data_IF_440088851312
#
_entry.id   IF_440088851312
#
_cell.length_a   1.000
_cell.length_b   1.000
_cell.length_c   1.000
_cell.angle_alpha   90.00
_cell.angle_beta   90.00
_cell.angle_gamma   90.00
#
_symmetry.space_group_name_H-M   'P 1'
#
loop_
_entity.id
_entity.type
_entity.pdbx_description
1 polymer ?
#
# COMPACT_ATOMS: atom_id res chain seq x y z
N UNK A 1 -13.03 1.60 40.36
CA UNK A 1 -12.20 0.52 40.93
C UNK A 1 -10.55 0.42 40.67
N UNK A 2 -9.92 0.65 41.57
CA UNK A 2 -8.08 0.38 41.23
C UNK A 2 -7.91 -0.53 40.50
N UNK A 3 -6.86 -0.65 39.54
CA UNK A 3 -6.75 -1.38 38.60
C UNK A 3 -5.21 -2.31 39.94
N UNK A 4 -5.51 -3.71 39.66
CA UNK A 4 -4.92 -4.97 40.62
C UNK A 4 -3.40 -4.19 40.61
N UNK A 5 -2.57 -5.00 41.16
CA UNK A 5 -1.01 -5.08 40.79
C UNK A 5 -0.98 -6.03 39.75
N UNK A 6 -1.38 -6.82 39.43
CA UNK A 6 -1.24 -8.08 38.68
C UNK A 6 -1.96 -7.04 36.86
N UNK A 7 -2.72 -6.48 37.03
CA UNK A 7 -3.08 -5.62 35.63
C UNK A 7 -2.23 -4.74 35.30
N UNK A 8 -1.27 -4.23 36.76
CA UNK A 8 -0.20 -2.64 36.15
C UNK A 8 0.95 -3.37 35.79
N UNK A 9 1.06 -4.79 36.45
CA UNK A 9 2.40 -5.32 35.82
C UNK A 9 2.45 -5.93 34.60
N UNK A 10 0.80 -6.64 34.47
CA UNK A 10 0.29 -6.46 32.50
C UNK A 10 0.67 -5.18 31.93
N UNK A 11 0.32 -4.27 32.28
CA UNK A 11 0.27 -2.98 31.33
C UNK A 11 1.98 -2.85 31.16
N UNK A 12 2.62 -2.73 32.22
CA UNK A 12 3.70 -2.36 32.19
C UNK A 12 4.52 -3.71 31.15
N UNK A 13 4.50 -4.55 31.41
CA UNK A 13 5.07 -5.75 30.57
C UNK A 13 5.13 -5.45 29.18
N UNK A 14 3.57 -5.52 28.79
CA UNK A 14 3.24 -4.76 27.31
C UNK A 14 4.08 -3.57 27.21
N UNK A 15 4.11 -2.49 27.93
CA UNK A 15 4.87 -1.13 27.87
C UNK A 15 6.15 -1.83 27.31
N UNK A 16 6.63 -2.53 27.91
CA UNK A 16 8.43 -2.86 27.89
C UNK A 16 8.83 -4.10 26.94
N UNK A 17 7.56 -4.47 26.35
CA UNK A 17 8.11 -5.62 25.75
C UNK A 17 8.76 -5.04 24.02
N UNK A 18 9.62 -5.77 23.86
CA UNK A 18 10.67 -4.77 22.42
C UNK A 18 8.94 -5.58 20.82
N UNK A 19 8.73 -4.38 20.18
CA UNK A 19 8.23 -4.28 19.22
C UNK A 19 8.38 -5.72 18.40
N UNK A 20 7.77 -6.76 18.39
CA UNK A 20 7.89 -7.88 17.85
C UNK A 20 7.75 -7.52 16.05
N UNK A 21 7.65 -6.83 15.64
CA UNK A 21 7.63 -6.33 13.94
C UNK A 21 8.83 -5.49 13.63
N UNK A 22 9.49 -4.66 14.60
CA UNK A 22 10.60 -3.91 14.66
C UNK A 22 11.58 -4.25 14.00
N UNK A 23 12.22 -5.57 13.87
CA UNK A 23 12.94 -6.29 12.48
C UNK A 23 13.28 -5.16 11.24
N UNK A 24 14.67 -5.27 10.86
CA UNK A 24 15.08 -5.02 9.25
C UNK A 24 15.33 -6.48 8.47
N UNK A 25 14.91 -6.32 6.79
CA UNK A 25 15.28 -7.39 6.26
C UNK A 25 16.51 -6.89 5.51
N UNK A 26 17.75 -7.48 5.79
CA UNK A 26 19.42 -7.10 4.98
C UNK A 26 18.84 -7.71 3.44
N UNK A 27 18.68 -6.44 2.60
CA UNK A 27 18.29 -6.73 1.19
C UNK A 27 19.45 -5.59 0.19
N UNK A 28 19.94 -5.93 -0.42
CA UNK A 28 20.25 -5.32 -2.29
C UNK A 28 19.04 -4.39 -2.53
N UNK A 29 19.15 -3.14 -2.74
CA UNK A 29 18.05 -2.07 -3.14
C UNK A 29 18.24 -1.68 -4.44
N UNK A 30 17.05 -1.11 -5.06
CA UNK A 30 16.98 -0.01 -6.27
C UNK A 30 16.76 1.20 -5.49
N UNK A 31 17.21 2.24 -4.99
CA UNK A 31 16.58 3.69 -5.21
C UNK A 31 16.69 4.69 -5.64
N UNK A 32 15.43 5.23 -6.13
CA UNK A 32 15.30 6.86 -6.68
C UNK A 32 16.43 7.56 -6.09
N UNK A 33 16.76 8.35 -6.70
CA UNK A 33 17.48 9.62 -6.39
C UNK A 33 16.90 10.56 -5.60
N UNK A 34 17.55 10.95 -3.95
CA UNK A 34 17.09 11.62 -3.13
C UNK A 34 16.41 12.93 -2.86
N UNK A 35 15.48 13.15 -2.77
CA UNK A 35 14.33 14.33 -2.45
C UNK A 35 13.48 14.12 -3.82
N UNK A 36 12.38 14.76 -3.34
CA UNK A 36 11.15 15.35 -4.43
C UNK A 36 11.29 16.44 -5.24
N UNK A 37 10.92 15.43 -6.59
CA UNK A 37 11.48 16.14 -7.85
C UNK A 37 10.48 15.95 -9.10
N UNK A 38 10.59 16.58 -10.45
CA UNK A 38 10.32 16.05 -11.53
C UNK A 38 10.89 14.48 -12.00
N UNK A 39 12.62 14.66 -11.41
CA UNK A 39 12.92 13.61 -12.24
C UNK A 39 12.43 12.55 -11.49
N UNK A 40 12.43 12.78 -10.22
CA UNK A 40 12.21 11.45 -8.99
C UNK A 40 10.58 10.84 -9.65
N UNK A 41 9.41 11.57 -9.82
CA UNK A 41 8.26 11.37 -10.16
C UNK A 41 8.62 10.66 -11.88
N UNK A 42 9.21 10.61 -12.45
CA UNK A 42 9.65 9.93 -14.07
C UNK A 42 10.40 8.95 -13.58
N UNK A 43 11.21 8.78 -12.41
CA UNK A 43 12.07 7.42 -12.51
C UNK A 43 11.09 6.40 -11.76
N UNK A 44 9.63 6.78 -10.64
CA UNK A 44 9.01 6.03 -10.47
C UNK A 44 8.12 5.15 -11.47
N UNK A 45 7.78 6.14 -12.46
CA UNK A 45 6.77 6.13 -13.53
C UNK A 45 7.65 5.13 -14.18
N UNK A 46 8.98 5.44 -14.95
CA UNK A 46 9.50 4.55 -15.76
C UNK A 46 10.04 2.96 -14.79
N UNK A 47 10.37 2.81 -13.74
CA UNK A 47 10.05 1.44 -12.73
C UNK A 47 9.22 0.62 -12.59
N UNK A 48 8.22 1.28 -13.04
CA UNK A 48 6.63 0.93 -13.25
C UNK A 48 6.24 0.46 -14.60
N UNK A 49 6.90 0.87 -15.56
CA UNK A 49 6.57 0.81 -16.86
C UNK A 49 5.30 1.25 -17.08
N UNK A 50 5.13 2.09 -16.46
CA UNK A 50 3.47 3.44 -16.32
C UNK A 50 3.12 3.89 -17.80
N UNK A 51 2.39 3.66 -18.41
CA UNK A 51 1.62 3.78 -19.70
C UNK A 51 1.63 5.83 -19.85
N UNK A 52 1.87 6.28 -20.75
CA UNK A 52 2.29 7.94 -20.84
C UNK A 52 1.06 8.62 -20.25
N UNK A 53 -0.38 8.46 -19.95
CA UNK A 53 -1.28 9.10 -19.63
C UNK A 53 -0.99 8.84 -17.38
N UNK A 54 -0.83 7.92 -17.34
CA UNK A 54 -0.37 7.70 -15.71
C UNK A 54 0.65 8.39 -14.93
N UNK A 55 2.08 9.09 -15.97
CA UNK A 55 2.98 9.91 -16.17
C UNK A 55 2.42 11.45 -16.12
N UNK A 56 1.64 11.57 -16.90
CA UNK A 56 1.09 12.94 -17.08
C UNK A 56 0.15 13.10 -15.75
N UNK A 57 -0.56 12.33 -15.20
CA UNK A 57 -1.14 12.78 -13.93
C UNK A 57 -0.27 12.57 -12.95
N UNK A 58 1.05 11.90 -12.71
CA UNK A 58 1.41 12.09 -11.48
C UNK A 58 2.36 13.61 -11.42
N UNK A 59 2.82 14.01 -12.71
CA UNK A 59 3.51 15.41 -13.10
C UNK A 59 2.61 16.40 -12.71
N UNK A 60 1.41 15.99 -13.20
CA UNK A 60 -0.20 17.05 -12.76
C UNK A 60 0.11 17.15 -11.43
N UNK A 61 -0.07 16.37 -10.48
CA UNK A 61 -0.35 15.59 -9.11
C UNK A 61 1.30 16.04 -8.64
N UNK A 62 2.24 16.18 -9.11
CA UNK A 62 3.39 16.94 -8.82
C UNK A 62 3.33 18.67 -8.64
N UNK A 63 2.58 19.00 -9.83
CA UNK A 63 2.34 20.29 -10.02
C UNK A 63 1.57 20.73 -9.10
N UNK A 64 0.15 20.31 -8.54
CA UNK A 64 -0.51 21.07 -7.40
C UNK A 64 0.01 20.81 -6.31
N UNK A 65 0.77 19.95 -6.07
CA UNK A 65 1.70 19.64 -4.95
C UNK A 65 2.53 20.64 -3.85
N UNK A 66 3.33 21.17 -5.30
CA UNK A 66 4.19 22.27 -5.37
C UNK A 66 3.32 23.74 -4.79
N UNK A 67 2.10 24.19 -5.20
CA UNK A 67 0.78 25.44 -5.27
C UNK A 67 0.10 25.30 -3.87
N UNK A 68 0.01 23.83 -3.51
CA UNK A 68 -1.12 23.80 -2.84
C UNK A 68 -0.42 23.91 -1.08
N UNK A 69 -0.96 24.84 -0.17
CA UNK A 69 -0.62 25.36 0.99
C UNK A 69 -0.75 23.70 2.25
N UNK A 70 -0.44 23.70 3.33
CA UNK A 70 -0.29 22.58 3.91
C UNK A 70 -1.85 22.73 4.77
N UNK A 71 -2.38 21.42 5.01
CA UNK A 71 -3.15 21.72 5.87
C UNK A 71 -3.44 22.63 7.41
N UNK A 72 -4.20 23.21 7.34
CA UNK A 72 -4.73 23.69 8.11
C UNK A 72 -5.60 23.54 9.13
N UNK A 73 -6.82 22.88 8.86
CA UNK A 73 -8.51 22.69 9.25
C UNK A 73 -7.85 21.80 9.98
N UNK A 74 -6.79 20.99 10.43
CA UNK A 74 -6.74 19.98 11.53
C UNK A 74 -6.07 20.50 12.72
N UNK A 75 -6.65 20.45 13.80
CA UNK A 75 -6.09 20.98 15.37
C UNK A 75 -4.90 20.12 15.74
N UNK A 76 -3.84 19.96 14.66
CA UNK A 76 -2.29 19.30 15.05
C UNK A 76 -1.42 20.15 14.50
N UNK A 77 -0.72 20.27 15.09
CA UNK A 77 0.74 20.68 14.90
C UNK A 77 2.13 19.86 13.98
N UNK A 78 1.66 20.06 12.85
CA UNK A 78 2.07 19.54 11.68
C UNK A 78 3.85 20.08 11.60
N UNK A 79 4.79 19.31 12.28
CA UNK A 79 6.31 19.70 12.12
C UNK A 79 6.46 19.94 10.40
N UNK A 80 7.84 20.47 10.41
CA UNK A 80 8.14 21.17 8.88
C UNK A 80 8.79 20.03 8.19
N UNK A 81 8.43 19.37 7.69
CA UNK A 81 8.71 18.48 6.62
C UNK A 81 9.75 18.53 5.77
N UNK A 82 11.16 18.25 5.86
CA UNK A 82 12.02 18.38 4.57
C UNK A 82 11.79 16.75 3.47
N UNK A 83 10.99 17.69 2.40
CA UNK A 83 10.68 16.81 1.27
C UNK A 83 12.31 16.10 0.42
N UNK A 84 12.90 17.04 0.99
CA UNK A 84 14.38 16.35 0.03
C UNK A 84 15.05 16.07 0.53
N UNK A 85 14.61 14.98 1.74
CA UNK A 85 15.58 14.20 2.83
C UNK A 85 14.79 12.59 3.11
N UNK A 86 14.11 12.59 1.99
CA UNK A 86 13.07 11.15 2.10
C UNK A 86 13.69 10.45 0.08
N UNK A 87 14.11 9.19 0.02
CA UNK A 87 13.63 8.31 -1.09
C UNK A 87 12.56 8.14 -1.28
N UNK A 88 11.81 8.42 -2.35
CA UNK A 88 10.56 8.17 -2.66
C UNK A 88 10.21 6.96 -3.52
N UNK A 89 11.19 5.85 -3.79
CA UNK A 89 11.39 4.44 -4.23
C UNK A 89 12.61 3.58 -3.77
N UNK A 90 12.17 2.70 -3.30
CA UNK A 90 13.07 1.26 -2.81
C UNK A 90 12.60 0.37 -3.68
N UNK A 91 13.36 -0.54 -3.98
CA UNK A 91 12.81 -1.98 -4.29
C UNK A 91 13.70 -3.02 -4.22
N UNK A 92 14.15 -4.22 -3.70
CA UNK A 92 14.73 -5.27 -3.80
C UNK A 92 15.32 -5.41 -5.08
N UNK A 93 16.74 -5.36 -5.13
CA UNK A 93 17.24 -5.77 -6.58
C UNK A 93 16.84 -6.98 -7.25
N UNK A 94 16.30 -8.08 -6.12
CA UNK A 94 15.55 -9.24 -6.56
C UNK A 94 13.98 -9.64 -7.33
N UNK A 95 13.70 -8.45 -6.72
CA UNK A 95 12.23 -8.29 -7.10
C UNK A 95 12.29 -7.43 -8.78
N UNK A 96 13.30 -6.54 -9.33
CA UNK A 96 13.14 -6.27 -10.60
C UNK A 96 12.79 -6.49 -11.74
N UNK A 97 12.78 -8.03 -11.75
CA UNK A 97 11.69 -8.58 -12.89
C UNK A 97 10.61 -9.53 -12.03
N UNK A 98 9.34 -8.60 -12.11
CA UNK A 98 8.33 -9.52 -11.09
C UNK A 98 7.70 -10.74 -10.96
N UNK A 99 8.10 -11.69 -9.71
CA UNK A 99 8.17 -12.93 -9.71
C UNK A 99 6.71 -13.77 -10.45
N UNK A 100 7.16 -14.56 -10.90
CA UNK A 100 6.00 -15.29 -11.60
C UNK A 100 5.13 -16.41 -10.44
N UNK A 101 6.25 -16.67 -9.70
CA UNK A 101 5.76 -17.58 -8.72
C UNK A 101 6.42 -17.31 -6.90
N UNK A 102 6.00 -17.80 -6.41
CA UNK A 102 6.25 -17.72 -4.85
C UNK A 102 7.87 -18.46 -4.86
N UNK A 103 8.09 -19.61 -5.53
CA UNK A 103 9.64 -20.05 -5.69
C UNK A 103 10.73 -19.35 -6.57
N UNK A 104 10.45 -18.03 -7.44
CA UNK A 104 10.94 -17.14 -7.67
C UNK A 104 11.53 -16.00 -6.93
N UNK A 105 10.68 -15.90 -5.35
CA UNK A 105 10.85 -14.71 -4.41
C UNK A 105 11.89 -15.13 -3.81
N UNK A 106 13.05 -13.93 -3.51
CA UNK A 106 14.04 -14.27 -2.67
C UNK A 106 13.27 -14.77 -1.61
N UNK A 107 14.36 -15.66 -0.46
CA UNK A 107 14.04 -16.20 0.62
C UNK A 107 14.17 -15.53 1.52
N UNK A 108 14.78 -14.74 1.47
CA UNK A 108 14.85 -13.75 2.94
C UNK A 108 13.46 -12.76 3.12
N UNK A 109 12.93 -12.16 1.66
CA UNK A 109 11.78 -11.86 1.78
C UNK A 109 10.71 -13.09 2.48
N UNK A 110 10.51 -14.01 1.78
CA UNK A 110 9.82 -15.17 2.43
C UNK A 110 9.85 -14.83 3.67
N UNK A 111 11.10 -15.18 4.31
CA UNK A 111 11.10 -15.39 6.13
C UNK A 111 10.42 -14.14 6.53
N UNK A 112 10.83 -13.06 5.74
CA UNK A 112 10.35 -11.87 6.72
C UNK A 112 8.83 -11.89 6.99
N UNK A 113 7.79 -12.57 5.70
CA UNK A 113 7.03 -12.42 6.07
C UNK A 113 6.37 -13.27 6.94
N UNK A 114 6.65 -14.71 7.00
CA UNK A 114 6.93 -15.93 7.78
C UNK A 114 6.71 -15.17 9.71
N UNK A 115 8.38 -14.43 9.35
CA UNK A 115 8.82 -14.01 10.72
C UNK A 115 7.08 -13.10 11.38
N UNK A 116 6.59 -12.60 10.54
CA UNK A 116 5.37 -11.16 10.28
C UNK A 116 4.04 -12.46 10.32
N UNK A 117 4.21 -13.65 10.34
CA UNK A 117 2.80 -14.21 10.46
C UNK A 117 2.01 -13.99 9.17
N UNK A 118 2.52 -13.80 7.93
CA UNK A 118 1.32 -13.54 6.77
C UNK A 118 2.33 -14.15 5.84
N UNK A 119 1.13 -15.40 5.73
CA UNK A 119 0.70 -16.14 4.70
C UNK A 119 0.83 -16.36 3.51
N UNK A 120 1.83 -16.32 2.68
CA UNK A 120 2.12 -16.32 1.48
C UNK A 120 1.32 -17.24 0.46
N UNK A 121 1.52 -18.75 1.14
CA UNK A 121 1.19 -20.20 0.39
C UNK A 121 -0.18 -20.44 0.33
N UNK A 122 -1.09 -20.42 -0.74
CA UNK A 122 -2.43 -20.62 -0.38
C UNK A 122 -2.86 -22.00 0.51
N UNK A 123 -1.80 -23.21 0.63
CA UNK A 123 -2.10 -24.08 2.01
C UNK A 123 -1.50 -23.82 2.98
N UNK A 124 -1.17 -22.54 3.32
CA UNK A 124 -1.10 -22.19 4.44
C UNK A 124 -2.37 -21.24 5.40
N UNK A 125 -3.22 -21.03 4.36
CA UNK A 125 -4.24 -20.19 4.30
C UNK A 125 -5.48 -21.11 4.62
N UNK A 126 -5.57 -21.91 6.21
CA UNK A 126 -7.00 -21.78 6.66
C UNK A 126 -7.61 -21.11 7.19
N UNK A 127 -7.89 -20.04 6.71
CA UNK A 127 -8.93 -18.88 6.68
C UNK A 127 -9.68 -18.70 5.83
N UNK A 128 -9.95 -18.75 4.27
CA UNK A 128 -10.53 -18.09 3.22
C UNK A 128 -10.07 -16.95 3.30
N UNK A 129 -9.10 -16.36 3.32
CA UNK A 129 -8.32 -15.09 3.24
C UNK A 129 -7.55 -14.68 1.61
N UNK A 130 -7.86 -14.02 0.83
CA UNK A 130 -7.14 -13.87 -0.03
C UNK A 130 -6.10 -12.72 0.11
N UNK A 131 -4.27 -12.66 0.28
CA UNK A 131 -3.53 -11.78 0.63
C UNK A 131 -2.63 -11.54 -0.75
N UNK A 132 -2.61 -10.05 -0.49
CA UNK A 132 -1.55 -9.09 -1.37
C UNK A 132 -0.14 -8.72 -0.52
N UNK A 133 0.95 -8.79 -1.00
CA UNK A 133 1.94 -8.34 0.01
C UNK A 133 2.16 -7.56 -0.54
N UNK A 134 3.10 -6.33 -0.40
CA UNK A 134 3.97 -5.08 -0.82
C UNK A 134 4.90 -4.80 0.19
N UNK A 135 6.39 -5.12 -0.61
CA UNK A 135 7.52 -4.99 -0.06
C UNK A 135 8.33 -4.03 -0.14
N UNK A 136 8.32 -2.54 0.36
CA UNK A 136 8.84 -1.06 0.25
C UNK A 136 7.91 -0.89 -0.68
N UNK A 137 8.13 -1.06 -2.32
CA UNK A 137 7.85 0.02 -3.56
C UNK A 137 6.98 -1.13 -4.68
N UNK A 138 7.25 -2.16 -3.99
CA UNK A 138 6.96 -3.76 -4.92
C UNK A 138 6.20 -4.52 -4.41
N UNK A 139 4.90 -5.02 -5.12
CA UNK A 139 4.01 -6.17 -5.14
C UNK A 139 5.15 -7.33 -5.26
N UNK A 140 4.86 -8.03 -4.32
CA UNK A 140 5.46 -9.67 -4.20
C UNK A 140 4.49 -10.62 -4.58
N UNK A 141 3.43 -10.60 -4.35
CA UNK A 141 2.87 -12.06 -4.29
C UNK A 141 1.10 -11.30 -4.09
N UNK A 142 0.19 -12.10 -5.31
CA UNK A 142 -1.23 -12.10 -4.63
C UNK A 142 -1.70 -13.67 -4.58
N UNK A 143 -2.49 -13.79 -3.57
CA UNK A 143 -2.84 -15.28 -3.39
C UNK A 143 -4.41 -15.20 -4.06
N UNK A 144 -4.62 -16.57 -4.59
CA UNK A 144 -6.21 -16.71 -4.93
C UNK A 144 -6.82 -16.12 -6.28
N UNK A 145 -5.65 -15.80 -7.36
CA UNK A 145 -6.30 -14.58 -8.26
C UNK A 145 -7.10 -15.30 -9.32
N UNK A 146 -6.56 -16.92 -9.37
CA UNK A 146 -7.52 -17.51 -10.52
C UNK A 146 -8.75 -17.78 -9.76
N UNK A 147 -9.08 -18.05 -8.62
CA UNK A 147 -10.15 -18.46 -7.99
C UNK A 147 -11.23 -17.04 -8.23
N UNK A 148 -10.36 -15.73 -7.76
CA UNK A 148 -10.99 -14.76 -8.40
C UNK A 148 -11.27 -14.35 -9.74
N UNK A 149 -10.60 -14.74 -10.42
CA UNK A 149 -10.66 -14.44 -11.53
C UNK A 149 -11.99 -15.18 -12.24
N UNK A 150 -11.97 -15.90 -11.80
CA UNK A 150 -13.58 -17.40 -12.39
C UNK A 150 -14.77 -16.18 -11.53
N UNK A 151 -14.71 -15.56 -10.58
CA UNK A 151 -15.75 -14.87 -10.38
C UNK A 151 -15.86 -13.34 -11.24
N UNK A 152 -14.93 -13.29 -11.82
CA UNK A 152 -14.38 -11.76 -12.49
C UNK A 152 -14.40 -10.86 -11.82
N UNK A 153 -13.66 -11.09 -10.30
CA UNK A 153 -13.27 -10.08 -8.93
C UNK A 153 -11.65 -10.09 -9.87
N UNK A 154 -11.37 -8.66 -9.80
CA UNK A 154 -10.08 -8.51 -9.72
C UNK A 154 -9.57 -8.05 -8.73
N UNK A 155 -8.38 -9.32 -7.89
CA UNK A 155 -7.51 -8.34 -6.90
C UNK A 155 -6.35 -8.53 -7.38
N UNK A 156 -5.63 -7.21 -7.19
CA UNK A 156 -4.26 -7.16 -7.80
C UNK A 156 -3.74 -6.01 -7.71
N UNK A 157 -2.17 -5.49 -7.47
CA UNK A 157 -1.73 -4.35 -7.68
C UNK A 157 -2.13 -3.56 -8.06
N UNK A 158 -2.08 -2.31 -7.59
CA UNK A 158 -2.69 -0.63 -8.08
C UNK A 158 -1.77 -0.78 -9.53
N UNK A 159 -0.16 -1.13 -9.44
CA UNK A 159 0.47 -1.25 -10.77
C UNK A 159 0.84 -2.00 -11.96
N UNK A 160 -0.26 -3.23 -11.70
CA UNK A 160 -0.99 -4.32 -12.46
C UNK A 160 -1.99 -3.88 -13.04
N UNK A 161 -2.76 -3.25 -12.21
CA UNK A 161 -4.19 -2.92 -12.77
C UNK A 161 -4.30 -1.69 -14.16
N UNK A 162 -3.07 -0.71 -13.39
CA UNK A 162 -2.62 0.41 -14.34
C UNK A 162 -2.29 -0.20 -15.85
N UNK A 163 -1.37 -1.44 -15.42
CA UNK A 163 -1.18 -1.82 -17.32
C UNK A 163 -2.59 -2.70 -18.00
N UNK A 164 -2.96 -2.97 -16.89
CA UNK A 164 -3.76 -4.51 -17.66
C UNK A 164 -5.36 -4.11 -17.45
N UNK A 165 -5.81 -3.31 -16.77
CA UNK A 165 -7.36 -2.70 -16.13
C UNK A 165 -7.45 -0.95 -16.60
N UNK A 166 -6.61 -0.55 -17.49
CA UNK A 166 -6.50 1.16 -17.73
C UNK A 166 -7.93 1.60 -17.52
N UNK A 167 -8.77 1.45 -18.46
CA UNK A 167 -9.90 2.00 -18.31
C UNK A 167 -10.69 2.30 -17.02
N UNK A 168 -10.63 1.08 -16.13
CA UNK A 168 -11.35 1.36 -14.86
C UNK A 168 -10.59 2.21 -14.00
N UNK A 169 -8.97 2.21 -13.75
CA UNK A 169 -7.99 2.96 -13.48
C UNK A 169 -8.47 4.44 -13.49
N UNK A 170 -8.53 4.64 -15.01
CA UNK A 170 -8.86 6.10 -15.55
C UNK A 170 -10.26 6.46 -15.02
N UNK A 171 -10.92 5.71 -15.03
CA UNK A 171 -12.50 6.49 -14.33
C UNK A 171 -12.78 6.47 -12.77
N UNK A 172 -11.87 5.89 -11.76
CA UNK A 172 -11.89 5.70 -11.11
C UNK A 172 -10.81 6.70 -9.81
N UNK A 173 -9.52 6.29 -10.27
CA UNK A 173 -8.47 6.55 -9.48
C UNK A 173 -8.55 8.32 -8.89
N UNK A 174 -8.34 9.03 -8.34
CA UNK A 174 -9.07 10.42 -7.83
C UNK A 174 -10.18 10.75 -8.11
N UNK A 175 -11.28 10.04 -7.79
CA UNK A 175 -12.87 10.37 -8.25
C UNK A 175 -13.36 10.50 -6.69
N UNK A 176 -12.65 9.76 -5.90
CA UNK A 176 -13.17 10.22 -4.28
C UNK A 176 -12.22 11.19 -3.46
N UNK A 177 -10.85 10.99 -3.55
CA UNK A 177 -9.61 11.72 -2.97
C UNK A 177 -9.07 12.45 -4.72
N UNK A 178 -9.69 13.18 -4.96
CA UNK A 178 -8.57 14.60 -5.88
C UNK A 178 -7.38 14.92 -5.52
N UNK A 179 -6.54 14.72 -6.78
CA UNK A 179 -5.01 15.71 -6.80
C UNK A 179 -5.27 16.55 -6.22
N UNK A 180 -5.98 17.68 -6.29
CA UNK A 180 -6.20 19.23 -5.51
C UNK A 180 -6.37 19.08 -4.40
N UNK A 181 -7.37 18.37 -3.23
CA UNK A 181 -7.73 17.64 -2.40
C UNK A 181 -7.31 18.34 -0.83
N UNK A 182 -5.73 18.09 -0.88
CA UNK A 182 -4.56 19.28 0.35
C UNK A 182 -3.76 18.21 -0.66
N UNK A 183 -2.65 18.94 0.48
CA UNK A 183 -1.17 18.68 -0.15
C UNK A 183 -0.63 17.06 -0.47
N UNK A 184 -0.98 16.84 1.15
CA UNK A 184 -0.44 14.88 0.89
C UNK A 184 -1.55 14.43 0.00
N UNK A 185 -2.08 14.20 -0.36
CA UNK A 185 -3.35 14.07 -1.28
C UNK A 185 -2.51 14.20 -2.87
N UNK A 186 -2.13 15.31 -2.93
CA UNK A 186 -1.58 15.58 -4.07
C UNK A 186 -0.18 15.00 -3.70
N UNK A 187 0.61 15.15 -2.92
CA UNK A 187 1.82 14.24 -3.13
C UNK A 187 1.56 12.65 -2.92
N UNK A 188 0.53 12.30 -2.18
CA UNK A 188 0.59 10.87 -2.82
C UNK A 188 0.35 10.42 -4.06
N UNK A 189 -0.40 11.15 -4.83
CA UNK A 189 -0.64 11.24 -6.22
C UNK A 189 0.66 11.13 -7.09
N UNK A 190 1.28 11.89 -7.05
CA UNK A 190 2.55 12.40 -7.30
C UNK A 190 3.79 11.06 -7.46
N UNK A 191 4.00 10.66 -6.12
CA UNK A 191 4.76 9.95 -6.01
C UNK A 191 4.61 7.82 -5.33
N UNK A 192 3.13 7.29 -5.28
CA UNK A 192 2.79 6.50 -4.90
C UNK A 192 3.82 5.25 -5.74
N UNK A 193 3.95 4.39 -5.15
CA UNK A 193 4.38 3.49 -5.54
C UNK A 193 3.67 1.99 -5.49
N UNK A 194 3.06 1.88 -4.72
CA UNK A 194 1.96 0.81 -4.84
C UNK A 194 1.05 0.45 -4.55
N UNK A 195 -0.07 -0.34 -4.29
CA UNK A 195 -0.89 -0.53 -3.26
C UNK A 195 -2.09 -1.15 -4.27
N UNK A 196 -3.33 -1.49 -3.40
CA UNK A 196 -3.96 -2.64 -3.83
C UNK A 196 -5.05 -1.73 -5.21
N UNK A 197 -5.70 -2.87 -5.68
CA UNK A 197 -6.58 -2.96 -6.88
C UNK A 197 -7.99 -3.55 -6.57
N UNK A 198 -8.89 -3.26 -6.62
CA UNK A 198 -10.16 -4.62 -6.33
C UNK A 198 -10.91 -4.00 -7.02
N UNK A 199 -11.85 -5.06 -7.85
CA UNK A 199 -12.95 -4.45 -8.29
C UNK A 199 -13.88 -5.62 -8.00
N UNK A 200 -15.36 -5.71 -7.89
CA UNK A 200 -16.04 -6.77 -8.00
C UNK A 200 -17.09 -5.86 -8.67
N UNK A 201 -17.47 -7.03 -9.48
CA UNK A 201 -18.57 -7.19 -10.66
C UNK A 201 -20.05 -6.93 -9.75
N UNK A 202 -20.86 -6.27 -11.08
CA UNK A 202 -22.42 -6.69 -10.62
C UNK A 202 -22.96 -7.43 -9.87
N UNK A 203 -23.61 -7.54 -8.49
CA UNK A 203 -24.00 -9.01 -8.30
C UNK A 203 -22.97 -9.71 -7.61
N UNK A 204 -22.10 -9.71 -7.71
CA UNK A 204 -20.94 -11.10 -7.14
C UNK A 204 -20.70 -10.18 -5.35
N UNK A 205 -21.03 -11.55 -5.01
CA UNK A 205 -20.47 -11.15 -3.17
C UNK A 205 -19.04 -12.04 -3.43
N UNK A 206 -17.83 -11.29 -2.87
CA UNK A 206 -16.60 -11.68 -2.92
C UNK A 206 -16.57 -12.91 -1.78
N UNK A 207 -16.39 -14.40 -2.31
CA UNK A 207 -16.73 -15.29 -0.98
C UNK A 207 -15.45 -15.43 0.15
N UNK A 208 -14.56 -14.84 -0.11
CA UNK A 208 -13.22 -14.87 0.81
C UNK A 208 -13.19 -12.91 1.21
N UNK A 209 -12.71 -13.21 2.67
CA UNK A 209 -11.91 -11.32 3.00
C UNK A 209 -10.47 -11.03 1.78
N UNK A 210 -10.10 -10.38 1.52
CA UNK A 210 -9.18 -9.92 0.87
C UNK A 210 -8.36 -8.82 1.87
N UNK A 211 -7.47 -9.22 1.82
CA UNK A 211 -6.06 -8.48 2.77
C UNK A 211 -4.43 -8.02 2.18
N UNK A 212 -4.61 -6.87 2.26
CA UNK A 212 -3.14 -6.39 1.89
C UNK A 212 -2.43 -6.25 3.00
N UNK A 213 -1.28 -6.53 2.66
CA UNK A 213 -0.02 -6.57 3.68
C UNK A 213 1.46 -5.82 3.17
N UNK A 214 1.79 -4.45 3.96
CA UNK A 214 3.02 -3.55 3.56
C UNK A 214 3.56 -3.54 4.36
N UNK A 215 5.13 -4.10 4.24
CA UNK A 215 5.71 -3.94 4.82
C UNK A 215 6.97 -2.77 4.52
N UNK A 216 7.38 -1.61 5.05
CA UNK A 216 8.25 -0.68 5.14
C UNK A 216 9.25 -1.43 5.57
N UNK A 217 10.55 -1.73 4.69
CA UNK A 217 11.59 -1.83 5.13
C UNK A 217 12.93 -0.98 4.94
N UNK A 218 12.99 -0.55 3.69
CA UNK A 218 14.19 0.80 3.82
C UNK A 218 14.41 1.72 4.31
N UNK A 219 15.53 2.20 4.50
CA UNK A 219 15.64 3.49 5.83
C UNK A 219 15.55 4.49 4.88
N UNK A 220 15.25 5.64 5.26
CA UNK A 220 14.76 7.20 5.27
C UNK A 220 14.42 7.26 4.17
N UNK A 221 13.22 5.70 3.79
CA UNK A 221 12.25 6.24 2.09
C UNK A 221 10.85 5.98 2.44
N UNK A 222 10.12 7.06 1.84
CA UNK A 222 8.54 7.06 2.26
C UNK A 222 7.84 6.20 1.37
N UNK A 223 6.98 5.54 2.47
CA UNK A 223 6.12 4.84 2.22
C UNK A 223 4.85 5.64 1.70
N UNK A 224 4.43 5.48 0.12
CA UNK A 224 2.98 5.90 -0.58
C UNK A 224 2.30 4.94 -0.79
N UNK A 225 0.99 4.87 -0.73
CA UNK A 225 0.17 3.55 -0.64
C UNK A 225 -0.80 4.48 -1.39
N UNK A 226 -1.26 3.27 -2.85
CA UNK A 226 -2.42 4.13 -3.01
C UNK A 226 -3.43 2.70 -3.21
N UNK A 227 -4.64 2.82 -2.55
CA UNK A 227 -5.71 1.23 -2.82
C UNK A 227 -7.06 2.06 -3.42
N UNK A 228 -6.85 1.16 -4.45
CA UNK A 228 -8.65 1.48 -4.73
C UNK A 228 -9.39 0.33 -5.19
N UNK A 229 -10.95 0.50 -4.42
CA UNK A 229 -11.58 -0.27 -4.49
C UNK A 229 -12.81 -0.18 -4.61
N UNK A 230 -13.40 -0.79 -5.90
CA UNK A 230 -14.34 -0.51 -6.66
C UNK A 230 -15.78 -1.46 -6.21
N UNK A 231 -16.91 -1.62 -5.44
CA UNK A 231 -17.89 -2.27 -5.42
C UNK A 231 -18.95 -2.03 -6.50
N UNK A 232 -18.90 -2.78 -7.39
CA UNK A 232 -20.29 -2.36 -8.37
C UNK A 232 -21.52 -2.73 -8.00
N UNK A 233 -22.38 -2.70 -8.51
CA UNK A 233 -24.33 -2.80 -8.37
C UNK A 233 -23.99 -4.07 -7.50
N UNK A 234 -24.63 -3.79 -5.86
CA UNK A 234 -25.48 -5.22 -5.72
C UNK A 234 -24.39 -5.92 -5.58
N UNK A 235 -23.16 -5.16 -5.24
CA UNK A 235 -22.19 -6.62 -4.84
C UNK A 235 -21.53 -6.28 -3.34
N UNK A 236 -20.37 -7.35 -2.77
CA UNK A 236 -20.22 -7.18 -1.87
C UNK A 236 -18.19 -7.70 -1.22
N UNK A 237 -18.00 -6.74 -0.60
CA UNK A 237 -16.38 -6.92 -0.55
C UNK A 237 -16.19 -6.90 1.01
N UNK A 238 -15.75 -7.52 1.63
CA UNK A 238 -14.78 -7.53 2.65
C UNK A 238 -13.14 -7.18 2.65
N UNK A 239 -12.47 -6.36 2.84
CA UNK A 239 -10.83 -5.67 2.95
C UNK A 239 -10.26 -5.40 4.18
N UNK A 240 -9.05 -5.67 4.19
CA UNK A 240 -8.27 -5.70 5.89
C UNK A 240 -6.96 -4.77 5.25
N UNK A 241 -6.73 -4.15 5.60
CA UNK A 241 -4.98 -3.50 5.16
C UNK A 241 -4.27 -3.12 6.54
N UNK A 242 -3.01 -3.86 6.47
CA UNK A 242 -2.19 -3.84 7.47
C UNK A 242 -0.70 -3.28 6.90
N UNK A 243 -0.42 -2.58 7.90
CA UNK A 243 1.11 -2.34 7.93
C UNK A 243 2.42 -2.10 8.98
N UNK A 244 3.15 -2.43 8.61
CA UNK A 244 4.92 -2.33 9.53
C UNK A 244 5.57 -1.76 9.06
N UNK A 245 6.70 -0.97 9.47
CA UNK A 245 7.28 -0.62 9.90
C UNK A 245 8.63 -0.91 10.84
N UNK A 246 10.29 -1.15 10.54
CA UNK A 246 11.32 -1.42 11.61
C UNK A 246 11.06 0.01 12.54
N UNK A 247 11.20 -0.38 14.08
CA UNK A 247 11.55 0.73 14.87
C UNK A 247 13.28 1.07 14.84
N UNK A 248 12.86 2.19 14.17
CA UNK A 248 14.11 3.30 14.24
C UNK A 248 14.22 4.38 14.80
N UNK A 249 15.09 4.75 14.78
CA UNK A 249 15.21 6.45 15.03
C UNK A 249 15.50 7.28 14.66
N UNK A 250 14.46 7.26 13.44
CA UNK A 250 14.67 7.88 12.21
C UNK A 250 13.49 8.80 11.78
N UNK A 251 13.36 9.61 10.90
CA UNK A 251 12.49 10.42 10.37
C UNK A 251 11.62 9.09 9.16
N UNK A 252 10.41 8.95 9.24
CA UNK A 252 9.48 7.84 8.57
C UNK A 252 8.32 8.73 8.10
N UNK A 253 8.27 8.43 6.63
CA UNK A 253 6.93 9.52 5.71
C UNK A 253 6.28 8.78 5.20
N UNK A 254 5.09 8.62 5.98
CA UNK A 254 3.83 7.46 5.52
C UNK A 254 3.01 8.48 4.99
N UNK A 255 2.25 7.97 3.86
CA UNK A 255 0.99 8.99 3.46
C UNK A 255 0.22 7.55 2.53
N UNK A 256 -0.86 7.21 3.12
CA UNK A 256 -1.53 6.34 1.88
C UNK A 256 -2.66 7.27 1.44
N UNK A 257 -3.24 6.61 0.58
CA UNK A 257 -4.57 6.82 0.12
C UNK A 257 -5.48 6.02 -0.41
N UNK A 258 -6.70 5.62 0.18
CA UNK A 258 -7.76 4.42 0.07
C UNK A 258 -8.99 5.19 -0.23
N UNK A 259 -8.84 4.99 -1.89
CA UNK A 259 -10.66 5.60 -2.32
C UNK A 259 -11.74 4.05 -2.48
N UNK A 260 -12.59 4.40 -1.66
CA UNK A 260 -13.57 3.56 -1.57
C UNK A 260 -14.70 3.63 -2.90
N UNK A 261 -15.05 2.84 -3.33
CA UNK A 261 -16.15 3.72 -4.43
C UNK A 261 -17.39 2.39 -4.69
N UNK A 262 -18.42 3.01 -3.48
CA UNK A 262 -19.50 1.65 -3.40
C UNK A 262 -20.78 2.23 -4.88
N UNK A 263 -20.92 1.51 -5.73
CA UNK A 263 -21.97 1.45 -6.79
C UNK A 263 -23.56 1.54 -5.97
N UNK A 264 -24.79 1.64 -6.29
CA UNK A 264 -26.05 1.33 -5.92
C UNK A 264 -25.96 -0.40 -4.95
N UNK A 265 -26.51 -0.25 -4.05
CA UNK A 265 -26.77 -1.19 -3.20
C UNK A 265 -25.60 -2.00 -3.32
N UNK A 266 -24.61 -1.43 -3.19
CA UNK A 266 -22.88 -2.42 -3.05
C UNK A 266 -22.66 -2.09 -1.94
N UNK A 267 -22.03 -3.18 -0.85
CA UNK A 267 -21.39 -2.94 0.31
C UNK A 267 -19.88 -3.05 0.43
N UNK A 268 -19.07 -2.42 0.90
CA UNK A 268 -17.82 -2.18 1.44
C UNK A 268 -17.71 -2.33 2.74
N UNK A 269 -16.85 -3.64 3.15
CA UNK A 269 -16.18 -3.28 4.93
C UNK A 269 -14.79 -3.65 4.40
N UNK A 270 -14.49 -2.44 5.55
CA UNK A 270 -13.23 -2.07 5.33
C UNK A 270 -12.35 -1.75 6.45
N UNK A 271 -11.58 -2.73 6.91
CA UNK A 271 -10.20 -2.20 8.13
C UNK A 271 -9.19 -1.88 7.85
N UNK A 272 -8.25 -1.58 8.51
CA UNK A 272 -6.65 -0.66 8.65
C UNK A 272 -6.40 -0.93 9.92
N UNK A 273 -5.28 -1.76 10.05
CA UNK A 273 -4.42 -2.40 11.31
C UNK A 273 -2.62 -1.80 11.23
#
# INVERSE_FOLDING_TARGET
MAATEQTIKQVNSLGNSEYKYGFSTELDEIKAPKGLSEETVRFISAQKNEPDWMLEWRLNAFKVFNNLPKPNWAKLNIPDIDYQDYYYFSSPKSLKDKPKSLDEIDPEILKTYEKLGIPLKEQEILSGVAVDAVFDSVSVATTYKKQLNDLGIIFCSISEAIQEHPELVKKYIGSVIPVSDHSFAALNSAVFTDGSFVYIPEGVRCPVELSTYFRINAINTGQFERTLIIADKNSYVSYLEGCTAPMRDENQLHAANVELVALDNAEIKYAAV
#
